data_IF_486729465948
#
_entry.id   IF_486729465948
#
_cell.length_a   1.000
_cell.length_b   1.000
_cell.length_c   1.000
_cell.angle_alpha   90.00
_cell.angle_beta   90.00
_cell.angle_gamma   90.00
#
_symmetry.space_group_name_H-M   'P 1'
#
loop_
_entity.id
_entity.type
_entity.pdbx_description
1 polymer ?
#
# COMPACT_ATOMS: atom_id res chain seq x y z
N UNK A 1 -6.97 -22.48 17.36
CA UNK A 1 -7.88 -21.45 17.05
C UNK A 1 -7.91 -20.27 17.20
N UNK A 2 -7.23 -19.59 18.64
CA UNK A 2 -6.92 -18.97 19.19
C UNK A 2 -6.20 -17.65 18.41
N UNK A 3 -5.15 -18.37 18.57
CA UNK A 3 -3.77 -17.94 17.63
C UNK A 3 -3.39 -17.53 16.29
N UNK A 4 -4.39 -17.98 15.47
CA UNK A 4 -5.24 -17.80 14.28
C UNK A 4 -5.87 -16.45 13.99
N UNK A 5 -6.63 -16.21 15.11
CA UNK A 5 -7.56 -14.84 15.48
C UNK A 5 -6.93 -13.59 15.74
N UNK A 6 -5.96 -14.13 16.76
CA UNK A 6 -4.92 -12.70 16.93
C UNK A 6 -4.24 -12.30 16.23
N UNK A 7 -3.77 -13.10 15.02
CA UNK A 7 -2.68 -12.74 14.16
C UNK A 7 -3.54 -12.00 12.97
N UNK A 8 -4.72 -12.76 12.43
CA UNK A 8 -5.87 -11.87 11.85
C UNK A 8 -6.41 -10.09 12.43
N UNK A 9 -6.57 -10.48 13.49
CA UNK A 9 -6.63 -8.95 14.05
C UNK A 9 -5.49 -8.01 14.06
N UNK A 10 -4.13 -8.68 14.21
CA UNK A 10 -3.21 -7.88 14.16
C UNK A 10 -2.56 -7.41 12.64
N UNK A 11 -2.83 -8.28 11.98
CA UNK A 11 -2.66 -7.89 10.44
C UNK A 11 -3.40 -6.99 9.95
N UNK A 12 -4.83 -7.08 10.25
CA UNK A 12 -6.39 -6.01 10.02
C UNK A 12 -5.61 -4.28 10.92
N UNK A 13 -5.45 -4.40 11.84
CA UNK A 13 -5.14 -3.06 12.40
C UNK A 13 -3.63 -2.57 11.89
N UNK A 14 -2.93 -3.22 11.50
CA UNK A 14 -1.65 -3.20 10.79
C UNK A 14 -1.20 -2.66 9.73
N UNK A 15 -2.40 -3.57 8.21
CA UNK A 15 -3.38 -2.84 7.03
C UNK A 15 -4.16 -1.51 6.88
N UNK A 16 -4.75 -1.00 8.04
CA UNK A 16 -5.67 -0.05 8.22
C UNK A 16 -4.23 1.41 8.70
N UNK A 17 -3.33 1.04 9.63
CA UNK A 17 -2.65 1.89 9.65
C UNK A 17 -1.79 2.02 8.98
N UNK A 18 -1.20 1.17 7.87
CA UNK A 18 -0.29 0.82 7.18
C UNK A 18 -0.88 2.23 5.82
N UNK A 19 -2.23 2.04 5.68
CA UNK A 19 -3.00 2.18 4.56
C UNK A 19 -3.30 3.90 4.96
N UNK A 20 -3.26 4.28 6.02
CA UNK A 20 -3.66 5.88 6.60
C UNK A 20 -2.43 6.18 6.54
N UNK A 21 -1.02 5.99 6.99
CA UNK A 21 0.31 6.59 6.83
C UNK A 21 0.46 6.79 5.39
N UNK A 22 -0.10 5.68 4.41
CA UNK A 22 0.43 5.47 3.10
C UNK A 22 -0.17 6.79 2.19
N UNK A 23 -1.34 6.71 2.32
CA UNK A 23 -1.83 7.45 1.54
C UNK A 23 -1.85 8.97 1.63
N UNK A 24 -1.46 9.32 3.52
CA UNK A 24 -1.06 10.94 2.94
C UNK A 24 0.10 11.13 3.00
N UNK A 25 1.28 10.17 3.34
CA UNK A 25 2.25 10.69 2.13
C UNK A 25 2.25 11.05 0.89
N UNK A 26 1.43 10.25 0.05
CA UNK A 26 1.53 9.89 -1.58
C UNK A 26 0.56 11.33 -1.45
N UNK A 27 -0.21 11.92 -0.44
CA UNK A 27 -0.96 13.28 -1.02
C UNK A 27 -0.19 14.04 -0.37
N UNK A 28 0.57 14.36 0.95
CA UNK A 28 1.39 15.55 1.24
C UNK A 28 2.81 15.53 0.93
N UNK A 29 3.53 14.37 1.64
CA UNK A 29 4.87 14.37 1.33
C UNK A 29 5.74 13.12 0.60
N UNK A 30 5.81 13.22 -0.81
CA UNK A 30 5.89 12.17 -1.70
C UNK A 30 7.75 11.57 -1.52
N UNK A 31 8.17 12.51 -1.44
CA UNK A 31 9.51 12.59 -0.74
C UNK A 31 9.76 11.45 0.07
N UNK A 32 9.62 10.97 0.94
CA UNK A 32 9.25 9.90 1.55
C UNK A 32 8.43 8.37 1.35
N UNK A 33 8.05 8.88 -0.26
CA UNK A 33 7.19 7.31 -0.18
C UNK A 33 8.30 6.34 -0.86
N UNK A 34 9.68 7.24 -1.17
CA UNK A 34 10.56 5.69 -1.35
C UNK A 34 10.72 4.37 -0.10
N UNK A 35 10.62 5.11 0.86
CA UNK A 35 10.39 4.26 1.90
C UNK A 35 9.56 3.19 2.59
N UNK A 36 8.17 3.03 1.67
CA UNK A 36 6.88 2.49 1.72
C UNK A 36 7.68 1.42 0.58
N UNK A 37 8.41 1.09 -0.26
CA UNK A 37 8.97 0.16 -0.66
C UNK A 37 10.48 -0.68 -0.35
N UNK A 38 10.48 -1.80 -0.66
CA UNK A 38 12.07 -2.69 -0.53
C UNK A 38 12.64 -1.86 -2.09
N UNK A 39 14.21 -1.93 -2.15
CA UNK A 39 15.07 -2.06 -3.50
C UNK A 39 14.66 -2.19 -4.41
N UNK A 40 14.00 -3.54 -4.34
CA UNK A 40 13.68 -4.01 -5.87
C UNK A 40 12.27 -4.77 -5.72
N UNK A 41 11.36 -4.09 -4.99
CA UNK A 41 10.19 -3.90 -5.67
C UNK A 41 9.74 -3.65 -6.94
N UNK A 42 8.52 -4.57 -7.14
CA UNK A 42 8.04 -3.86 -8.69
C UNK A 42 6.73 -3.68 -8.37
N UNK A 43 6.49 -2.63 -9.24
CA UNK A 43 5.21 -1.69 -9.24
C UNK A 43 4.67 -1.84 -10.88
N UNK A 44 3.65 -1.65 -10.66
CA UNK A 44 2.57 -1.88 -12.28
C UNK A 44 1.89 -0.78 -11.79
N UNK A 45 1.74 0.72 -12.75
CA UNK A 45 0.77 2.06 -12.74
C UNK A 45 0.19 2.16 -14.05
N UNK A 46 -0.88 1.66 -13.75
CA UNK A 46 -1.82 1.69 -15.08
C UNK A 46 -1.14 0.78 -16.08
N UNK A 47 -0.22 0.02 -15.93
CA UNK A 47 0.43 -0.89 -17.34
C UNK A 47 1.73 -0.68 -17.57
N UNK A 48 2.44 0.11 -16.95
CA UNK A 48 3.47 0.85 -16.77
C UNK A 48 4.01 0.21 -15.84
N UNK A 49 5.39 -0.94 -15.93
CA UNK A 49 5.54 -0.87 -14.87
C UNK A 49 7.19 -0.32 -14.59
N UNK A 50 7.58 -0.24 -13.08
CA UNK A 50 8.54 0.37 -12.25
C UNK A 50 9.21 -0.54 -11.12
N UNK A 51 10.93 -0.53 -11.24
CA UNK A 51 11.46 -1.06 -10.48
C UNK A 51 11.98 -0.10 -9.12
N UNK A 52 11.94 -0.53 -8.22
CA UNK A 52 12.63 0.20 -7.07
C UNK A 52 12.27 1.46 -6.68
N UNK A 53 13.27 2.49 -6.88
CA UNK A 53 13.44 3.73 -6.50
C UNK A 53 12.62 4.97 -7.94
N UNK A 54 12.47 4.19 -9.38
CA UNK A 54 12.20 4.55 -10.11
C UNK A 54 10.61 4.92 -9.97
N UNK A 55 9.76 3.86 -9.05
CA UNK A 55 8.15 4.46 -9.32
C UNK A 55 7.77 5.81 -7.98
N UNK A 56 8.80 6.13 -7.22
CA UNK A 56 8.68 7.06 -5.88
C UNK A 56 9.14 8.38 -6.96
N UNK A 57 9.94 8.56 -7.90
CA UNK A 57 10.52 9.67 -8.58
C UNK A 57 9.61 9.75 -9.17
N UNK A 58 8.71 9.01 -10.04
CA UNK A 58 7.43 8.97 -11.18
C UNK A 58 6.65 9.84 -10.33
N UNK A 59 6.20 9.65 -9.11
CA UNK A 59 5.47 9.40 -7.85
C UNK A 59 5.22 10.97 -7.61
N UNK A 60 6.73 11.85 -7.55
CA UNK A 60 6.62 13.17 -7.47
C UNK A 60 6.51 14.00 -8.93
N UNK A 61 6.24 13.63 -9.74
CA UNK A 61 5.75 14.47 -11.05
C UNK A 61 4.37 14.46 -11.35
N UNK A 62 3.70 13.75 -10.58
CA UNK A 62 2.52 13.51 -10.79
C UNK A 62 1.40 14.78 -10.21
N UNK A 63 0.08 15.14 -10.30
CA UNK A 63 -0.02 16.31 -9.76
C UNK A 63 -0.24 15.86 -8.28
N UNK A 64 -0.59 16.68 -7.46
CA UNK A 64 -1.29 16.90 -6.29
C UNK A 64 -2.68 15.66 -6.07
N UNK A 65 -2.25 14.85 -5.16
CA UNK A 65 -3.46 13.69 -5.10
C UNK A 65 -4.08 14.28 -3.70
N UNK A 66 -5.17 13.69 -3.64
CA UNK A 66 -6.31 13.33 -2.74
C UNK A 66 -6.65 12.30 -2.52
N UNK A 67 -6.70 11.00 -1.81
CA UNK A 67 -7.24 10.01 -2.05
C UNK A 67 -7.94 9.73 -0.51
N UNK A 68 -9.19 9.23 -1.46
CA UNK A 68 -10.16 9.06 -0.45
C UNK A 68 -10.63 7.30 -0.59
N UNK A 69 -10.19 6.68 0.74
CA UNK A 69 -10.36 5.02 0.58
C UNK A 69 -11.23 5.02 1.25
N UNK A 70 -11.88 3.59 0.55
CA UNK A 70 -13.77 3.19 0.83
C UNK A 70 -13.40 1.95 1.11
N UNK A 71 -12.63 0.97 0.87
CA UNK A 71 -12.60 -0.16 1.77
C UNK A 71 -11.04 -0.90 1.40
N UNK A 72 -10.74 -1.55 2.08
CA UNK A 72 -9.72 -2.56 1.86
C UNK A 72 -10.19 -3.87 2.58
N UNK A 73 -9.57 -4.98 1.48
CA UNK A 73 -8.86 -6.39 2.34
C UNK A 73 -7.76 -6.61 2.77
N UNK A 74 -7.34 -7.35 3.40
CA UNK A 74 -5.82 -7.75 4.10
C UNK A 74 -5.86 -9.40 4.27
N UNK A 75 -4.97 -9.96 3.96
CA UNK A 75 -5.04 -11.86 3.91
C UNK A 75 -3.50 -11.92 4.49
N UNK A 76 -2.97 -12.88 5.04
CA UNK A 76 -1.99 -13.43 5.54
C UNK A 76 -1.46 -14.40 4.31
N UNK A 77 -0.21 -14.09 3.70
CA UNK A 77 0.78 -15.51 3.34
C UNK A 77 1.25 -16.55 4.36
N UNK A 78 0.28 -17.53 4.19
CA UNK A 78 0.59 -18.44 5.77
C UNK A 78 2.05 -19.08 4.96
N UNK A 79 2.20 -18.99 3.64
CA UNK A 79 3.43 -19.70 3.33
C UNK A 79 4.71 -18.82 3.80
N UNK A 80 5.01 -17.70 4.20
CA UNK A 80 5.66 -16.97 4.50
C UNK A 80 5.87 -16.63 5.96
N UNK A 81 5.20 -17.65 6.79
CA UNK A 81 5.01 -17.50 7.95
C UNK A 81 7.23 -17.63 8.77
N UNK A 82 7.36 -16.44 9.40
CA UNK A 82 8.68 -17.01 9.83
C UNK A 82 8.67 -17.84 11.10
N UNK A 83 9.51 -18.25 11.92
CA UNK A 83 9.92 -18.99 13.29
C UNK A 83 9.50 -17.72 14.41
N UNK A 84 9.36 -16.49 14.03
CA UNK A 84 9.45 -15.74 14.91
C UNK A 84 7.56 -15.18 14.96
N UNK A 85 6.54 -15.64 13.86
CA UNK A 85 5.66 -15.29 13.64
C UNK A 85 5.21 -14.12 12.76
N UNK A 86 5.90 -13.57 12.69
CA UNK A 86 6.11 -12.45 11.32
C UNK A 86 5.51 -13.17 10.21
N UNK A 87 4.59 -12.65 9.38
CA UNK A 87 4.28 -12.95 7.74
C UNK A 87 4.34 -11.96 6.68
N UNK A 88 4.27 -12.36 5.51
CA UNK A 88 3.73 -11.37 4.63
C UNK A 88 2.34 -10.80 4.50
N UNK A 89 1.69 -10.15 4.26
CA UNK A 89 0.43 -9.76 3.80
C UNK A 89 -0.02 -9.55 2.52
N UNK A 90 -0.93 -9.70 2.09
CA UNK A 90 -2.02 -9.31 0.60
C UNK A 90 -2.60 -8.57 1.15
N UNK A 91 -2.38 -7.07 0.25
CA UNK A 91 -3.00 -5.78 1.09
C UNK A 91 -3.70 -5.03 -0.29
N UNK A 92 -5.07 -5.58 -0.46
CA UNK A 92 -6.59 -5.10 -1.61
C UNK A 92 -6.90 -3.79 -0.86
N UNK A 93 -6.61 -2.69 -1.88
CA UNK A 93 -7.15 -1.40 -1.35
C UNK A 93 -8.32 -1.04 -2.45
N UNK A 94 -9.69 0.09 -2.48
CA UNK A 94 -10.05 0.85 -3.25
C UNK A 94 -11.00 2.11 -2.94
N UNK A 95 -10.63 2.73 -3.52
CA UNK A 95 -11.08 4.18 -3.31
C UNK A 95 -11.53 4.87 -4.32
N UNK A 96 -11.26 6.53 -4.13
CA UNK A 96 -11.46 7.32 -4.88
C UNK A 96 -10.05 8.36 -4.95
N UNK A 97 -9.65 9.05 -6.07
CA UNK A 97 -8.50 9.98 -6.06
C UNK A 97 -8.60 10.52 -7.05
N UNK A 98 -8.33 12.18 -6.59
CA UNK A 98 -8.59 13.29 -7.10
C UNK A 98 -7.28 14.01 -7.43
N UNK A 99 -6.93 14.49 -8.58
CA UNK A 99 -5.39 14.67 -8.77
C UNK A 99 -5.57 16.03 -9.29
N UNK A 100 -4.63 17.09 -9.00
CA UNK A 100 -4.64 18.44 -9.17
C UNK A 100 -5.50 19.14 -8.81
N UNK A 101 -6.42 20.24 -9.85
CA UNK A 101 -7.57 20.73 -9.89
C UNK A 101 -8.63 20.10 -10.38
N UNK A 102 -8.18 18.89 -10.89
CA UNK A 102 -9.44 18.10 -11.91
C UNK A 102 -10.58 18.09 -10.77
N UNK A 103 -11.93 18.43 -11.46
CA UNK A 103 -13.25 18.53 -10.66
C UNK A 103 -13.43 16.58 -10.71
N UNK A 104 -12.93 16.03 -11.94
CA UNK A 104 -13.32 14.55 -11.81
C UNK A 104 -12.67 13.61 -10.61
N UNK A 105 -13.19 12.91 -9.75
CA UNK A 105 -12.82 11.98 -8.69
C UNK A 105 -12.79 10.77 -9.84
N UNK A 106 -11.65 10.08 -9.31
CA UNK A 106 -11.48 9.09 -10.59
C UNK A 106 -11.42 7.40 -9.28
N UNK A 107 -12.15 6.39 -9.79
CA UNK A 107 -11.62 5.42 -9.00
C UNK A 107 -10.48 4.62 -9.33
N UNK A 108 -10.18 3.96 -8.09
CA UNK A 108 -8.92 3.28 -8.10
C UNK A 108 -8.64 2.06 -7.33
N UNK A 109 -8.16 1.17 -7.62
CA UNK A 109 -7.58 -0.47 -6.76
C UNK A 109 -6.53 -0.79 -6.90
N UNK A 110 -5.27 -0.52 -5.47
CA UNK A 110 -4.31 -1.11 -5.55
C UNK A 110 -3.95 -2.62 -5.36
N UNK A 111 -3.70 -3.37 -5.29
CA UNK A 111 -2.98 -4.50 -5.26
C UNK A 111 -1.53 -4.38 -5.06
N UNK A 112 -1.19 -4.76 -3.47
CA UNK A 112 0.07 -4.56 -3.13
C UNK A 112 0.64 -6.53 -2.23
N UNK A 113 1.73 -6.63 -2.87
CA UNK A 113 2.05 -7.61 -2.25
C UNK A 113 3.43 -6.87 -1.15
N UNK A 114 2.96 -6.82 0.25
CA UNK A 114 3.63 -6.27 1.01
C UNK A 114 4.69 -7.85 1.90
N UNK A 115 5.73 -8.13 1.69
CA UNK A 115 6.86 -8.85 2.81
C UNK A 115 6.76 -7.68 3.51
N UNK A 116 5.79 -7.62 4.42
CA UNK A 116 6.54 -6.99 6.03
C UNK A 116 7.06 -7.74 6.94
N UNK A 117 8.50 -7.60 6.99
CA UNK A 117 9.29 -7.98 7.94
C UNK A 117 8.96 -6.78 9.01
N UNK A 118 8.62 -6.71 10.33
CA UNK A 118 8.81 -5.98 11.27
C UNK A 118 10.13 -6.79 12.13
#
# INVERSE_FOLDING_TARGET
MSEYRNLIDVISKGAESFINIFFKCMDNNRDILHQFYRPFSTIVWNGNAFVGLSYAEFVKRLPNSHHEVQSFDCHPIISSMNQDGTCTIILVVSGSVQYGNESQLRGFSIWKDQELII
#
